data_IF_988000878875
#
_entry.id   IF_988000878875
#
_cell.length_a   1.000
_cell.length_b   1.000
_cell.length_c   1.000
_cell.angle_alpha   90.00
_cell.angle_beta   90.00
_cell.angle_gamma   90.00
#
_symmetry.space_group_name_H-M   'P 1'
#
loop_
_entity.id
_entity.type
_entity.pdbx_description
1 polymer ?
#
# COMPACT_ATOMS: atom_id res chain seq x y z
N UNK A 1 -3.55 -44.21 4.52
CA UNK A 1 -4.91 -44.61 4.25
C UNK A 1 -5.97 -43.36 3.32
N UNK A 2 -6.20 -42.44 3.96
CA UNK A 2 -6.99 -40.76 3.92
C UNK A 2 -6.00 -40.52 2.52
N UNK A 3 -4.77 -40.57 2.37
CA UNK A 3 -3.99 -39.64 1.18
C UNK A 3 -4.75 -40.67 0.12
N UNK A 4 -4.36 -42.09 0.23
CA UNK A 4 -4.98 -42.90 -1.35
C UNK A 4 -6.38 -42.89 -1.68
N UNK A 5 -7.05 -42.65 -0.78
CA UNK A 5 -8.83 -42.62 -1.39
C UNK A 5 -9.07 -41.01 -1.63
N UNK A 6 -8.29 -39.80 -1.57
CA UNK A 6 -8.37 -38.84 -2.48
C UNK A 6 -7.67 -38.97 -3.48
N UNK A 7 -6.25 -39.10 -3.56
CA UNK A 7 -5.62 -39.55 -4.78
C UNK A 7 -6.29 -40.30 -5.87
N UNK A 8 -6.93 -41.18 -5.57
CA UNK A 8 -7.44 -42.58 -6.02
C UNK A 8 -9.37 -41.37 -6.52
N UNK A 9 -9.69 -40.72 -5.74
CA UNK A 9 -11.41 -40.09 -6.24
C UNK A 9 -11.28 -38.65 -7.39
N UNK A 10 -9.69 -38.29 -6.84
CA UNK A 10 -9.30 -37.26 -7.94
C UNK A 10 -9.18 -37.88 -9.15
N UNK A 11 -8.70 -38.92 -9.48
CA UNK A 11 -8.24 -39.76 -10.43
C UNK A 11 -9.85 -40.12 -11.18
N UNK A 12 -10.97 -40.87 -10.08
CA UNK A 12 -12.16 -40.96 -10.55
C UNK A 12 -12.91 -39.72 -11.36
N UNK A 13 -12.68 -38.18 -10.65
CA UNK A 13 -13.34 -37.34 -10.98
C UNK A 13 -12.51 -36.89 -12.35
N UNK A 14 -11.26 -36.83 -11.97
CA UNK A 14 -10.46 -36.59 -13.35
C UNK A 14 -10.98 -36.96 -14.72
N UNK A 15 -11.33 -38.67 -14.47
CA UNK A 15 -11.96 -39.53 -15.66
C UNK A 15 -12.99 -38.73 -16.00
N UNK A 16 -14.13 -38.81 -15.13
CA UNK A 16 -15.75 -38.85 -15.00
C UNK A 16 -15.77 -37.33 -15.75
N UNK A 17 -15.13 -36.28 -15.28
CA UNK A 17 -15.64 -34.99 -15.93
C UNK A 17 -14.57 -34.60 -16.89
N UNK A 18 -13.38 -34.98 -17.38
CA UNK A 18 -12.59 -34.90 -18.50
C UNK A 18 -12.25 -35.83 -19.61
N UNK A 19 -12.85 -36.79 -19.43
CA UNK A 19 -12.61 -37.85 -19.94
C UNK A 19 -10.90 -38.28 -20.27
N UNK A 20 -10.23 -38.19 -19.82
CA UNK A 20 -8.55 -38.29 -19.80
C UNK A 20 -8.16 -38.49 -18.39
N UNK A 21 -7.83 -39.43 -18.24
CA UNK A 21 -6.88 -39.78 -16.51
C UNK A 21 -5.37 -39.36 -16.86
N UNK A 22 -4.96 -39.09 -18.32
CA UNK A 22 -3.30 -38.54 -18.29
C UNK A 22 -3.65 -36.93 -17.89
N UNK A 23 -4.37 -36.07 -17.27
CA UNK A 23 -4.86 -34.59 -17.21
C UNK A 23 -4.33 -34.56 -15.57
N UNK A 24 -4.65 -35.93 -14.63
CA UNK A 24 -4.59 -35.70 -13.31
C UNK A 24 -3.15 -34.68 -12.87
N UNK A 25 -3.97 -33.49 -12.12
CA UNK A 25 -2.89 -32.30 -11.81
C UNK A 25 -2.30 -33.25 -10.39
N UNK A 26 -0.82 -33.53 -10.43
CA UNK A 26 -0.08 -33.80 -9.12
C UNK A 26 -0.08 -33.06 -8.41
N UNK A 27 -0.64 -33.08 -6.88
CA UNK A 27 -1.05 -32.25 -6.12
C UNK A 27 0.45 -32.00 -5.37
N UNK A 28 1.65 -32.58 -5.74
CA UNK A 28 2.77 -33.15 -5.17
C UNK A 28 2.92 -33.78 -4.34
N UNK A 29 3.58 -34.44 -3.72
CA UNK A 29 4.20 -35.07 -2.53
C UNK A 29 5.09 -34.53 -1.41
N UNK A 30 5.30 -34.53 -0.36
CA UNK A 30 5.90 -33.93 0.82
C UNK A 30 7.26 -33.50 0.31
N UNK A 31 7.97 -34.58 -0.66
CA UNK A 31 9.33 -34.60 -0.98
C UNK A 31 9.17 -33.48 -2.69
N UNK A 32 8.54 -33.11 -3.34
CA UNK A 32 8.19 -32.12 -4.75
C UNK A 32 6.49 -32.04 -4.60
N UNK A 33 6.29 -30.46 -4.95
CA UNK A 33 5.35 -29.78 -5.24
C UNK A 33 4.62 -29.64 -3.76
N UNK A 34 5.32 -30.24 -2.77
CA UNK A 34 4.68 -29.39 -1.09
C UNK A 34 6.21 -28.33 -0.54
N UNK A 35 5.53 -27.34 -0.13
CA UNK A 35 6.64 -26.60 0.67
C UNK A 35 5.78 -25.96 2.11
N UNK A 36 6.26 -25.55 2.82
CA UNK A 36 5.92 -24.71 4.17
C UNK A 36 6.55 -23.20 4.51
N UNK A 37 5.62 -22.22 4.76
CA UNK A 37 5.76 -20.76 4.99
C UNK A 37 5.81 -21.02 6.43
N UNK A 38 6.65 -20.79 7.76
CA UNK A 38 6.34 -21.08 8.52
C UNK A 38 7.46 -19.72 9.13
N UNK A 39 7.62 -19.23 10.67
CA UNK A 39 8.52 -18.12 11.18
C UNK A 39 9.59 -19.04 11.73
N UNK A 40 9.52 -20.02 10.92
CA UNK A 40 10.87 -20.61 11.45
C UNK A 40 11.99 -21.10 10.06
N UNK A 41 11.43 -20.56 8.92
CA UNK A 41 12.49 -20.47 7.98
C UNK A 41 12.57 -19.28 7.72
N UNK A 42 14.33 -19.19 7.10
CA UNK A 42 15.43 -18.47 7.10
C UNK A 42 14.92 -17.56 5.58
N UNK A 43 15.34 -16.12 6.00
CA UNK A 43 14.95 -15.16 4.50
C UNK A 43 15.41 -15.71 3.47
N UNK A 44 16.19 -16.38 3.50
CA UNK A 44 16.75 -17.36 2.14
C UNK A 44 15.78 -18.34 1.56
N UNK A 45 15.21 -18.97 2.51
CA UNK A 45 14.45 -20.26 2.51
C UNK A 45 13.07 -19.26 2.00
N UNK A 46 12.38 -18.22 2.56
CA UNK A 46 11.49 -17.36 1.73
C UNK A 46 11.50 -17.20 0.37
N UNK A 47 13.18 -16.46 0.52
CA UNK A 47 13.36 -15.73 -0.93
C UNK A 47 13.18 -17.43 -2.14
N UNK A 48 13.81 -18.57 -1.77
CA UNK A 48 14.00 -19.49 -2.55
C UNK A 48 12.40 -20.08 -3.05
N UNK A 49 11.64 -20.15 -1.51
CA UNK A 49 9.86 -20.53 -1.74
C UNK A 49 9.78 -19.66 -2.65
N UNK A 50 9.41 -18.44 -2.71
CA UNK A 50 8.97 -17.35 -3.40
C UNK A 50 9.15 -17.71 -4.88
N UNK A 51 10.42 -18.00 -4.99
CA UNK A 51 10.94 -18.11 -6.82
C UNK A 51 10.11 -19.43 -7.29
N UNK A 52 10.09 -20.38 -6.41
CA UNK A 52 9.18 -22.06 -6.50
C UNK A 52 7.89 -21.65 -6.82
N UNK A 53 7.52 -20.68 -6.28
CA UNK A 53 5.68 -20.26 -6.58
C UNK A 53 5.45 -19.13 -7.28
N UNK A 54 6.70 -18.57 -8.13
CA UNK A 54 6.43 -17.95 -9.53
C UNK A 54 6.59 -18.70 -10.62
N UNK A 55 7.02 -20.27 -10.59
CA UNK A 55 6.50 -20.77 -11.34
C UNK A 55 5.46 -21.46 -12.00
N UNK A 56 5.22 -22.17 -12.81
CA UNK A 56 4.07 -22.87 -13.72
C UNK A 56 4.35 -24.07 -13.95
N UNK A 57 3.45 -24.32 -13.78
CA UNK A 57 3.08 -26.18 -14.86
C UNK A 57 3.99 -25.92 -16.55
N UNK A 58 4.83 -26.52 -17.06
CA UNK A 58 5.12 -28.08 -16.63
C UNK A 58 6.53 -27.84 -16.00
N UNK A 59 7.28 -27.07 -15.43
CA UNK A 59 8.43 -26.80 -14.68
C UNK A 59 8.39 -27.77 -13.37
N UNK A 60 9.06 -28.62 -12.34
CA UNK A 60 9.35 -29.67 -11.94
C UNK A 60 9.28 -29.41 -10.46
N UNK A 61 9.50 -27.95 -10.55
CA UNK A 61 10.04 -27.35 -8.79
C UNK A 61 8.76 -26.69 -8.88
N UNK A 62 7.44 -26.30 -9.57
CA UNK A 62 6.49 -25.87 -9.04
C UNK A 62 6.10 -26.35 -8.14
N UNK A 63 5.51 -25.42 -6.62
CA UNK A 63 4.91 -25.60 -5.66
C UNK A 63 3.54 -25.72 -6.11
N UNK A 64 2.52 -26.91 -5.74
CA UNK A 64 1.38 -27.27 -6.43
C UNK A 64 0.48 -26.87 -4.86
N UNK A 65 1.29 -26.91 -3.41
CA UNK A 65 0.36 -26.63 -2.17
C UNK A 65 1.56 -26.02 -1.30
N UNK A 66 1.19 -25.08 -0.67
CA UNK A 66 1.86 -24.11 0.09
C UNK A 66 1.10 -23.80 1.53
N UNK A 67 1.87 -24.81 2.97
CA UNK A 67 1.50 -24.86 4.02
C UNK A 67 1.98 -23.85 4.41
N UNK A 68 1.39 -22.43 4.93
CA UNK A 68 1.87 -20.99 5.23
C UNK A 68 0.90 -21.04 6.70
N UNK A 69 1.50 -20.21 8.01
CA UNK A 69 0.89 -19.68 8.75
C UNK A 69 0.52 -18.12 8.55
N UNK A 70 0.95 -17.12 9.67
CA UNK A 70 0.56 -15.92 9.02
C UNK A 70 1.60 -15.39 8.25
N UNK A 71 2.51 -16.31 8.29
CA UNK A 71 3.64 -15.67 7.14
C UNK A 71 3.36 -15.18 5.75
N UNK A 72 2.18 -15.74 5.33
CA UNK A 72 1.65 -15.84 4.47
C UNK A 72 0.96 -14.14 3.76
N UNK A 73 0.49 -13.34 5.31
CA UNK A 73 0.61 -11.95 5.30
C UNK A 73 1.47 -10.78 4.86
N UNK A 74 3.15 -11.35 5.48
CA UNK A 74 3.70 -10.92 5.40
C UNK A 74 4.39 -10.26 4.17
N UNK A 75 3.88 -9.84 2.84
CA UNK A 75 4.10 -9.32 1.84
C UNK A 75 4.28 -10.26 0.68
N UNK A 76 4.41 -11.37 0.92
CA UNK A 76 4.75 -12.12 -0.48
C UNK A 76 3.49 -12.17 -1.81
N UNK A 77 3.97 -11.24 -2.39
CA UNK A 77 3.25 -11.24 -3.57
C UNK A 77 3.48 -12.85 -4.89
N UNK A 78 2.49 -13.06 -4.97
CA UNK A 78 2.21 -14.17 -6.05
C UNK A 78 1.32 -14.40 -7.00
N UNK A 79 0.82 -13.89 -8.20
CA UNK A 79 -0.06 -13.37 -8.79
C UNK A 79 -0.73 -15.22 -8.87
N UNK A 80 -0.15 -16.28 -8.91
CA UNK A 80 -0.90 -17.37 -9.52
C UNK A 80 -1.74 -18.34 -8.63
N UNK A 81 -2.08 -17.79 -7.22
CA UNK A 81 -2.51 -18.44 -5.88
C UNK A 81 -3.91 -18.22 -6.39
N UNK A 82 -4.75 -19.00 -6.12
CA UNK A 82 -6.31 -18.92 -6.62
C UNK A 82 -7.27 -19.57 -5.63
N UNK A 83 -6.53 -20.68 -4.85
CA UNK A 83 -7.01 -21.61 -3.76
C UNK A 83 -6.68 -21.32 -2.54
N UNK A 84 -7.86 -21.23 -1.51
CA UNK A 84 -7.39 -21.12 -0.13
C UNK A 84 -8.34 -21.90 0.71
N UNK A 85 -7.43 -22.44 2.07
CA UNK A 85 -7.97 -23.09 2.62
C UNK A 85 -7.54 -22.77 3.86
N UNK A 86 -8.34 -21.97 4.73
CA UNK A 86 -8.02 -21.60 5.75
C UNK A 86 -8.22 -22.32 7.15
N UNK A 87 -7.93 -22.96 7.96
CA UNK A 87 -8.26 -23.87 9.16
C UNK A 87 -8.03 -23.44 10.35
N UNK A 88 -9.07 -22.96 10.63
CA UNK A 88 -9.78 -22.55 12.00
C UNK A 88 -9.33 -21.05 11.85
N UNK A 89 -10.16 -20.44 12.61
CA UNK A 89 -10.13 -18.92 12.81
C UNK A 89 -9.01 -18.12 12.77
N UNK A 90 -8.26 -17.54 12.59
CA UNK A 90 -6.84 -16.47 12.68
C UNK A 90 -7.17 -15.85 14.03
N UNK A 91 -6.20 -15.26 14.23
CA UNK A 91 -6.32 -14.73 15.99
C UNK A 91 -6.53 -12.99 15.46
N UNK A 92 -6.55 -12.70 14.66
CA UNK A 92 -7.08 -11.28 14.58
C UNK A 92 -8.09 -11.09 12.83
N UNK A 93 -8.83 -10.10 13.08
CA UNK A 93 -9.82 -10.13 11.57
C UNK A 93 -9.13 -9.66 10.50
N UNK A 94 -7.74 -8.72 10.77
CA UNK A 94 -6.79 -8.15 9.97
C UNK A 94 -5.76 -9.48 9.38
N UNK A 95 -5.64 -10.07 9.82
CA UNK A 95 -4.99 -11.13 9.76
C UNK A 95 -5.55 -12.14 8.58
N UNK A 96 -6.88 -12.37 9.14
CA UNK A 96 -8.08 -13.30 8.03
C UNK A 96 -7.90 -12.39 6.87
N UNK A 97 -8.03 -10.87 6.73
CA UNK A 97 -8.01 -9.97 5.55
C UNK A 97 -7.22 -10.05 5.10
N UNK A 98 -5.41 -10.14 5.25
CA UNK A 98 -4.33 -9.83 4.57
C UNK A 98 -3.60 -11.00 4.25
N UNK A 99 -4.45 -12.60 4.83
CA UNK A 99 -4.32 -13.67 4.44
C UNK A 99 -5.35 -13.85 3.46
N UNK A 100 -6.46 -13.89 3.53
CA UNK A 100 -7.41 -14.20 1.99
C UNK A 100 -7.08 -13.13 1.18
N UNK A 101 -6.90 -12.06 1.11
CA UNK A 101 -6.89 -11.04 0.10
C UNK A 101 -5.17 -11.29 -0.87
N UNK A 102 -4.47 -12.54 -0.44
CA UNK A 102 -3.14 -12.60 -1.36
C UNK A 102 -3.68 -13.04 -2.64
N UNK A 103 -5.00 -14.36 -2.79
CA UNK A 103 -5.19 -15.35 -3.93
C UNK A 103 -6.13 -14.38 -4.73
N UNK A 104 -6.01 -15.10 -6.12
CA UNK A 104 -7.26 -14.49 -6.81
C UNK A 104 -6.48 -13.39 -7.43
N UNK A 105 -5.50 -12.41 -7.49
CA UNK A 105 -4.85 -11.69 -8.28
C UNK A 105 -5.24 -11.56 -9.68
N UNK A 106 -5.24 -12.68 -10.72
CA UNK A 106 -5.50 -12.66 -12.18
C UNK A 106 -6.64 -12.48 -12.39
N UNK A 107 -7.55 -11.92 -13.09
CA UNK A 107 -8.85 -11.91 -13.87
C UNK A 107 -9.52 -13.23 -14.55
N UNK A 108 -8.17 -13.65 -15.15
CA UNK A 108 -8.28 -15.28 -15.60
C UNK A 108 -8.73 -16.06 -14.34
N UNK A 109 -8.27 -16.22 -13.05
CA UNK A 109 -8.53 -17.52 -12.08
C UNK A 109 -9.34 -16.77 -10.94
N UNK A 110 -10.94 -16.71 -11.04
CA UNK A 110 -11.18 -16.08 -9.77
C UNK A 110 -10.44 -16.79 -8.10
N UNK A 111 -10.61 -16.28 -7.16
CA UNK A 111 -10.09 -16.89 -5.92
C UNK A 111 -11.26 -17.56 -4.97
N UNK A 112 -10.68 -18.51 -4.72
CA UNK A 112 -11.64 -19.11 -3.75
C UNK A 112 -11.55 -19.71 -2.65
N UNK A 113 -11.85 -19.00 -1.68
CA UNK A 113 -11.66 -19.61 -0.17
C UNK A 113 -12.20 -20.08 0.56
N UNK A 114 -11.92 -21.08 1.53
CA UNK A 114 -12.93 -22.37 1.99
C UNK A 114 -12.14 -22.17 3.15
N UNK A 115 -12.80 -21.99 4.36
CA UNK A 115 -12.70 -22.14 5.74
C UNK A 115 -13.35 -22.77 6.32
N UNK A 116 -12.18 -23.31 6.92
CA UNK A 116 -12.71 -24.57 7.92
C UNK A 116 -12.88 -24.54 9.07
N UNK A 117 -13.73 -24.36 10.57
CA UNK A 117 -14.35 -24.07 11.42
C UNK A 117 -14.24 -25.17 12.65
N UNK A 118 -14.15 -25.56 13.52
CA UNK A 118 -13.67 -26.35 14.77
C UNK A 118 -14.84 -26.52 15.34
N UNK A 119 -15.96 -27.27 15.34
CA UNK A 119 -17.15 -27.01 16.19
C UNK A 119 -16.78 -27.37 17.47
N UNK A 120 -15.42 -27.46 17.95
CA UNK A 120 -15.21 -28.06 19.58
C UNK A 120 -13.93 -26.77 19.64
N UNK A 121 -14.06 -26.22 18.91
CA UNK A 121 -13.42 -24.87 19.89
C UNK A 121 -14.33 -23.58 19.79
N UNK A 122 -14.40 -22.95 20.83
CA UNK A 122 -15.37 -21.83 21.00
C UNK A 122 -15.55 -20.84 20.13
N UNK A 123 -14.03 -20.44 20.19
CA UNK A 123 -14.11 -19.46 18.89
C UNK A 123 -14.27 -19.42 17.59
N UNK A 124 -13.87 -20.31 17.08
CA UNK A 124 -14.52 -21.31 15.63
C UNK A 124 -15.66 -21.49 15.97
N UNK A 125 -16.17 -22.01 16.89
CA UNK A 125 -18.04 -21.91 16.72
C UNK A 125 -18.44 -20.43 16.86
N UNK A 126 -18.31 -19.62 17.59
CA UNK A 126 -18.63 -18.30 17.38
C UNK A 126 -18.60 -17.49 16.15
N UNK A 127 -17.53 -17.83 15.80
CA UNK A 127 -17.43 -17.44 14.41
C UNK A 127 -18.18 -18.22 13.03
N UNK A 128 -18.26 -19.14 13.12
CA UNK A 128 -19.39 -19.94 12.61
C UNK A 128 -20.80 -19.88 12.72
N UNK A 129 -21.34 -19.41 13.81
CA UNK A 129 -22.72 -18.69 14.24
C UNK A 129 -22.58 -17.70 13.21
N UNK A 130 -21.71 -16.51 13.56
CA UNK A 130 -21.62 -14.94 13.42
C UNK A 130 -21.04 -15.26 11.53
N UNK A 131 -20.80 -16.08 10.83
CA UNK A 131 -19.82 -15.93 9.94
C UNK A 131 -20.45 -14.81 8.56
N UNK A 132 -21.84 -14.91 8.49
CA UNK A 132 -22.44 -13.50 7.33
C UNK A 132 -21.98 -12.66 7.99
N UNK A 133 -22.38 -12.24 9.39
CA UNK A 133 -22.39 -10.71 9.92
C UNK A 133 -21.06 -10.43 9.79
N UNK A 134 -20.23 -11.40 10.15
CA UNK A 134 -18.64 -11.00 10.52
C UNK A 134 -18.18 -10.70 8.56
N UNK A 135 -18.48 -11.18 8.12
CA UNK A 135 -18.00 -11.04 6.30
C UNK A 135 -18.64 -9.83 5.56
N UNK A 136 -20.26 -9.16 6.20
CA UNK A 136 -20.53 -8.24 5.79
C UNK A 136 -19.85 -6.88 6.96
N UNK A 137 -19.40 -7.23 7.73
CA UNK A 137 -18.86 -6.17 8.67
C UNK A 137 -17.37 -6.29 9.20
N UNK A 138 -16.69 -7.19 8.28
CA UNK A 138 -15.14 -7.33 8.09
C UNK A 138 -14.14 -6.18 8.49
N UNK A 139 -14.26 -5.24 7.94
CA UNK A 139 -13.54 -3.91 8.17
C UNK A 139 -13.90 -3.60 9.72
N UNK A 140 -14.53 -3.59 10.36
CA UNK A 140 -15.07 -2.96 11.63
C UNK A 140 -14.40 -4.10 13.04
N UNK A 141 -14.01 -5.18 12.43
CA UNK A 141 -12.91 -5.83 13.39
C UNK A 141 -11.62 -5.75 13.30
N UNK A 142 -11.38 -4.70 12.11
CA UNK A 142 -9.65 -4.42 12.27
C UNK A 142 -9.43 -3.89 13.51
N UNK A 143 -8.42 -4.46 14.02
CA UNK A 143 -8.10 -3.02 15.62
C UNK A 143 -7.75 -1.59 14.65
N UNK A 144 -8.04 -0.91 14.65
CA UNK A 144 -7.36 0.71 14.34
C UNK A 144 -5.84 0.76 14.74
N UNK A 145 -5.30 0.53 13.74
CA UNK A 145 -3.49 1.03 14.08
C UNK A 145 -3.55 2.41 14.76
N UNK A 146 -3.23 2.38 15.92
CA UNK A 146 -3.09 3.97 16.59
C UNK A 146 -2.34 4.73 16.04
N UNK A 147 -3.01 5.59 14.92
CA UNK A 147 -2.20 6.75 14.67
C UNK A 147 -1.95 7.76 15.09
N UNK A 148 -0.92 8.04 15.73
CA UNK A 148 -0.28 9.21 16.32
C UNK A 148 -1.29 10.18 15.45
N UNK A 149 -1.84 11.30 15.50
CA UNK A 149 -2.21 12.69 14.63
C UNK A 149 -1.07 13.09 14.56
N UNK A 150 -0.55 13.75 13.78
CA UNK A 150 0.03 15.19 13.35
C UNK A 150 1.91 14.77 13.82
N UNK A 151 2.03 13.34 13.53
CA UNK A 151 3.54 12.55 13.90
C UNK A 151 4.44 13.75 12.81
N UNK A 152 5.67 13.94 13.87
CA UNK A 152 6.55 14.46 13.08
C UNK A 152 6.68 13.85 11.17
N UNK A 153 6.95 12.16 10.95
CA UNK A 153 6.90 11.89 9.86
C UNK A 153 5.72 12.21 9.29
N UNK A 154 4.47 12.05 9.45
CA UNK A 154 3.07 12.51 9.09
C UNK A 154 3.14 13.70 8.46
N UNK A 155 3.52 14.40 8.80
CA UNK A 155 2.94 15.80 8.51
C UNK A 155 4.23 16.13 7.76
N UNK A 156 5.81 15.97 8.20
CA UNK A 156 6.78 15.85 7.16
C UNK A 156 6.43 15.51 5.79
N UNK A 157 6.26 14.96 5.50
CA UNK A 157 5.86 14.05 4.35
C UNK A 157 4.43 14.53 3.54
N UNK A 158 3.59 15.41 4.25
CA UNK A 158 2.22 15.94 3.46
C UNK A 158 1.41 16.93 3.75
N UNK A 159 2.52 17.36 4.57
CA UNK A 159 1.90 19.10 4.61
C UNK A 159 1.98 19.77 3.66
N UNK A 160 3.21 19.93 2.77
CA UNK A 160 3.22 20.59 1.56
C UNK A 160 1.78 20.23 0.50
N UNK A 161 1.55 19.02 0.65
CA UNK A 161 0.19 18.57 -0.29
C UNK A 161 -1.10 19.10 0.42
N UNK A 162 -0.93 19.12 1.80
CA UNK A 162 -2.63 19.26 2.04
C UNK A 162 -2.35 21.07 1.99
N UNK A 163 -1.77 22.14 2.34
CA UNK A 163 -1.34 23.35 1.74
C UNK A 163 -1.58 23.80 0.44
N UNK A 164 -0.95 23.24 -0.68
CA UNK A 164 -1.18 23.40 -2.01
C UNK A 164 -2.75 23.17 -2.39
N UNK A 165 -2.92 21.77 -1.92
CA UNK A 165 -4.41 21.27 -1.70
C UNK A 165 -5.93 22.71 -1.54
N UNK A 166 -5.18 23.21 -0.25
CA UNK A 166 -5.84 24.16 0.30
C UNK A 166 -6.05 25.47 -0.74
N UNK A 167 -4.57 26.04 -0.38
CA UNK A 167 -4.66 27.62 -1.89
C UNK A 167 -5.47 27.16 -2.93
N UNK A 168 -5.06 26.33 -3.58
CA UNK A 168 -5.77 25.95 -5.11
C UNK A 168 -7.57 25.69 -4.57
N UNK A 169 -8.44 25.12 -3.85
CA UNK A 169 -9.48 25.08 -3.49
C UNK A 169 -10.12 26.59 -3.09
N UNK A 170 -9.13 27.50 -1.89
CA UNK A 170 -9.32 28.41 -1.25
C UNK A 170 -9.62 30.00 -1.83
N UNK A 171 -8.53 29.94 -2.74
CA UNK A 171 -8.37 30.98 -3.57
C UNK A 171 -8.13 30.40 -5.30
N UNK A 172 -9.16 31.47 -6.06
CA UNK A 172 -9.58 31.32 -7.59
C UNK A 172 -8.54 31.88 -7.98
N UNK A 173 -7.62 32.93 -7.17
CA UNK A 173 -6.24 33.47 -8.00
C UNK A 173 -5.49 32.60 -8.14
N UNK A 174 -5.25 31.58 -7.34
CA UNK A 174 -4.22 29.68 -7.31
C UNK A 174 -5.02 28.81 -7.94
N UNK A 175 -6.22 28.53 -8.32
CA UNK A 175 -6.49 28.08 -8.51
C UNK A 175 -5.88 26.89 -10.05
N UNK A 176 -5.65 27.78 -11.36
CA UNK A 176 -5.09 27.48 -12.42
C UNK A 176 -3.39 26.46 -12.47
N UNK A 177 -3.25 25.70 -13.00
CA UNK A 177 -2.13 25.05 -13.47
C UNK A 177 -0.86 25.93 -13.47
N UNK A 178 -0.93 27.10 -13.67
CA UNK A 178 0.21 27.93 -13.92
C UNK A 178 0.25 28.84 -12.82
N UNK A 179 -0.66 29.06 -12.09
CA UNK A 179 -1.07 30.21 -11.35
C UNK A 179 -0.24 29.69 -9.77
N UNK A 180 0.42 28.67 -9.79
CA UNK A 180 1.81 28.16 -8.76
C UNK A 180 2.81 29.49 -8.96
N UNK A 181 2.99 30.21 -10.09
CA UNK A 181 3.53 31.46 -10.10
C UNK A 181 3.29 32.27 -9.25
N UNK A 182 2.37 32.78 -8.99
CA UNK A 182 1.41 33.73 -8.48
C UNK A 182 1.68 34.16 -7.39
N UNK A 183 1.95 32.79 -6.32
CA UNK A 183 2.02 33.16 -4.87
C UNK A 183 2.65 33.79 -4.09
N UNK A 184 1.65 34.17 -2.78
CA UNK A 184 2.59 35.25 -1.83
C UNK A 184 2.38 34.71 -0.47
N UNK A 185 3.25 35.00 0.44
CA UNK A 185 3.54 34.30 1.38
C UNK A 185 1.89 35.13 2.06
N UNK A 186 1.28 35.87 1.73
CA UNK A 186 0.03 36.67 2.20
C UNK A 186 -1.23 35.69 1.82
N UNK A 187 -1.07 35.82 0.72
CA UNK A 187 -2.00 34.59 0.48
C UNK A 187 -2.50 32.76 1.16
N UNK A 188 -1.51 32.72 1.56
CA UNK A 188 -1.31 31.68 2.81
C UNK A 188 -2.02 31.71 4.33
N UNK A 189 -1.60 32.98 4.50
CA UNK A 189 -2.35 33.14 5.82
C UNK A 189 -3.60 32.60 6.63
N UNK A 190 -4.30 32.43 5.54
CA UNK A 190 -5.72 31.47 6.12
C UNK A 190 -5.34 30.29 6.47
N UNK A 191 -4.90 29.66 5.80
CA UNK A 191 -4.68 28.23 5.32
C UNK A 191 -3.51 27.76 6.46
N UNK A 192 -2.32 28.63 6.87
CA UNK A 192 -1.48 28.27 7.99
C UNK A 192 -2.46 28.73 9.43
N UNK A 193 -3.11 29.60 9.44
CA UNK A 193 -4.06 29.77 10.35
C UNK A 193 -4.92 28.55 10.72
N UNK A 194 -5.59 27.83 9.94
CA UNK A 194 -6.30 26.88 9.60
C UNK A 194 -5.89 25.40 10.33
N UNK A 195 -4.50 25.33 9.05
CA UNK A 195 -3.52 24.22 9.90
C UNK A 195 -3.11 24.52 11.85
N UNK A 196 -2.76 25.30 12.06
CA UNK A 196 -2.30 25.77 13.26
C UNK A 196 -3.26 25.26 14.17
N UNK A 197 -4.62 26.06 14.22
CA UNK A 197 -5.87 25.84 14.50
C UNK A 197 -6.22 24.41 15.02
N UNK A 198 -5.96 23.63 14.04
CA UNK A 198 -5.95 22.63 13.90
C UNK A 198 -5.33 21.21 14.24
N UNK A 199 -3.89 21.60 14.12
CA UNK A 199 -2.41 21.33 14.97
C UNK A 199 -3.12 21.10 16.72
N UNK A 200 -3.44 22.57 17.26
CA UNK A 200 -3.59 22.86 18.25
C UNK A 200 -4.83 22.02 19.02
N UNK A 201 -5.61 21.91 18.06
CA UNK A 201 -7.35 21.73 18.81
C UNK A 201 -6.73 19.72 18.58
N UNK A 202 -5.83 19.24 18.13
CA UNK A 202 -5.72 17.66 17.69
C UNK A 202 -4.86 16.85 18.74
N UNK A 203 -3.66 17.67 18.78
CA UNK A 203 -2.92 17.64 19.90
C UNK A 203 -2.95 18.17 21.19
N UNK A 204 -4.12 18.84 21.48
CA UNK A 204 -4.32 19.48 22.76
C UNK A 204 -2.98 19.98 23.05
N UNK A 205 -2.40 20.72 22.28
CA UNK A 205 -1.06 22.11 22.83
C UNK A 205 -1.27 23.13 23.05
N UNK A 206 -0.65 23.98 23.53
CA UNK A 206 -0.68 25.47 23.30
C UNK A 206 0.53 25.84 22.61
N UNK A 207 0.17 27.67 21.60
CA UNK A 207 1.45 28.01 21.13
C UNK A 207 2.89 27.77 21.67
N UNK A 208 2.98 27.65 23.15
CA UNK A 208 4.00 28.15 23.82
C UNK A 208 4.88 26.59 23.30
N UNK A 209 4.30 25.08 23.23
CA UNK A 209 4.68 24.22 22.91
C UNK A 209 5.97 24.10 21.85
N UNK A 210 6.65 23.08 22.27
CA UNK A 210 7.56 23.12 21.21
C UNK A 210 7.15 21.86 20.09
N UNK A 211 6.24 21.29 20.02
CA UNK A 211 5.30 20.84 19.27
C UNK A 211 4.96 21.74 18.21
N UNK A 212 4.44 22.44 18.47
CA UNK A 212 3.12 23.31 18.10
C UNK A 212 4.29 24.68 17.17
N UNK A 213 5.34 25.20 17.67
CA UNK A 213 6.44 25.80 17.05
C UNK A 213 7.23 25.44 15.92
N UNK A 214 7.19 23.78 16.18
CA UNK A 214 7.89 23.13 15.55
C UNK A 214 7.05 22.69 14.10
N UNK A 215 6.16 22.53 14.28
CA UNK A 215 4.66 22.77 12.93
C UNK A 215 4.71 24.01 12.36
N UNK A 216 4.26 24.99 13.21
CA UNK A 216 4.54 26.27 12.64
C UNK A 216 5.58 26.41 11.80
N UNK A 217 7.01 26.12 12.29
CA UNK A 217 7.98 26.46 11.47
C UNK A 217 8.17 25.66 9.87
N UNK A 218 7.75 24.43 10.22
CA UNK A 218 7.43 24.16 9.23
C UNK A 218 6.52 24.25 8.21
N UNK A 219 5.57 24.93 8.47
CA UNK A 219 4.59 25.59 7.32
C UNK A 219 5.00 26.93 7.11
N UNK A 220 5.82 27.21 7.47
CA UNK A 220 6.21 29.11 7.46
C UNK A 220 7.50 28.35 6.20
N UNK A 221 8.42 27.24 6.66
CA UNK A 221 9.63 27.60 5.97
C UNK A 221 9.42 26.64 5.13
N UNK A 222 8.00 25.98 4.41
CA UNK A 222 7.66 25.65 2.86
C UNK A 222 7.28 26.97 2.10
N UNK A 223 5.97 27.71 3.11
CA UNK A 223 6.04 28.70 1.98
C UNK A 223 7.25 29.92 1.47
N UNK A 224 8.43 29.76 2.43
CA UNK A 224 9.33 30.21 2.40
C UNK A 224 10.21 29.57 1.16
N UNK A 225 10.35 28.26 1.04
CA UNK A 225 10.42 27.66 0.38
C UNK A 225 10.24 27.23 -1.29
N UNK A 226 8.90 27.91 -1.07
CA UNK A 226 7.62 27.92 -2.32
C UNK A 226 8.25 29.39 -3.12
N UNK A 227 7.78 30.40 -2.53
CA UNK A 227 8.64 31.36 -2.77
C UNK A 227 9.63 31.91 -3.60
N UNK A 228 10.60 31.34 -2.59
CA UNK A 228 12.15 31.10 -3.15
C UNK A 228 12.21 30.62 -4.63
N UNK A 229 11.29 29.22 -4.74
CA UNK A 229 11.40 28.93 -5.94
C UNK A 229 10.82 29.36 -7.19
N UNK A 230 10.15 30.12 -7.42
CA UNK A 230 9.42 30.85 -7.84
C UNK A 230 10.55 32.33 -8.42
N UNK A 231 11.14 32.93 -7.57
CA UNK A 231 12.44 33.89 -7.74
C UNK A 231 13.26 32.87 -8.33
N UNK A 232 13.53 31.93 -8.03
CA UNK A 232 14.96 30.94 -9.17
C UNK A 232 14.22 30.83 -10.40
N UNK A 233 13.11 30.41 -10.37
CA UNK A 233 12.26 30.36 -11.89
C UNK A 233 12.65 31.18 -12.71
N UNK A 234 12.03 32.41 -11.90
CA UNK A 234 11.66 34.15 -12.79
C UNK A 234 13.41 34.31 -12.88
N UNK A 235 14.13 34.20 -12.42
CA UNK A 235 15.58 35.19 -12.69
C UNK A 235 16.46 34.06 -13.79
N UNK A 236 15.92 32.54 -13.91
CA UNK A 236 16.45 31.83 -14.80
C UNK A 236 15.96 32.37 -16.58
N UNK A 237 16.25 33.08 -17.46
CA UNK A 237 16.18 33.98 -18.25
C UNK A 237 16.25 33.24 -19.24
N UNK A 238 16.89 31.64 -19.37
CA UNK A 238 17.48 30.88 -20.41
C UNK A 238 15.80 29.79 -20.58
N UNK A 239 14.70 29.77 -19.67
CA UNK A 239 13.57 29.51 -19.95
C UNK A 239 12.56 30.32 -19.73
N UNK A 240 11.64 30.27 -20.67
CA UNK A 240 10.14 30.85 -20.51
C UNK A 240 9.30 30.57 -19.89
N UNK A 241 9.74 29.87 -18.68
CA UNK A 241 8.99 28.47 -18.02
C UNK A 241 8.13 29.43 -16.61
N UNK A 242 7.23 29.16 -16.64
CA UNK A 242 6.95 29.60 -14.67
C UNK A 242 6.61 28.31 -13.96
N UNK A 243 6.41 28.46 -12.42
CA UNK A 243 5.95 27.20 -11.69
C UNK A 243 4.76 27.02 -11.66
N UNK A 244 4.96 25.38 -11.80
CA UNK A 244 3.11 24.84 -12.02
C UNK A 244 2.83 23.84 -11.01
N UNK A 245 1.47 23.76 -10.38
CA UNK A 245 1.16 22.98 -9.61
C UNK A 245 1.46 21.17 -10.09
N UNK A 246 1.08 20.97 -11.65
CA UNK A 246 0.77 20.16 -12.33
C UNK A 246 2.19 19.33 -12.98
N UNK A 247 2.70 17.87 -12.09
CA UNK A 247 3.65 17.16 -12.90
C UNK A 247 3.03 16.68 -13.97
N UNK A 248 4.03 16.67 -15.47
CA UNK A 248 4.11 16.69 -17.11
C UNK A 248 4.39 14.95 -16.87
N UNK A 249 4.81 14.63 -15.85
CA UNK A 249 4.91 13.36 -16.61
C UNK A 249 3.93 12.43 -16.24
N UNK A 250 2.59 12.20 -15.58
CA UNK A 250 1.38 11.60 -15.82
C UNK A 250 1.31 10.67 -16.96
N UNK A 251 1.38 9.31 -16.60
CA UNK A 251 1.36 8.44 -17.80
C UNK A 251 -0.12 8.15 -18.70
N UNK A 252 -1.05 8.57 -18.21
CA UNK A 252 -2.40 9.01 -18.49
C UNK A 252 -2.77 10.27 -19.36
N UNK A 253 -1.96 11.22 -19.40
CA UNK A 253 -2.02 12.68 -20.45
C UNK A 253 -0.88 12.90 -20.98
N UNK A 254 -0.91 12.35 -22.02
CA UNK A 254 0.58 12.00 -22.76
C UNK A 254 0.86 13.02 -23.83
N UNK A 255 -0.66 14.17 -23.67
CA UNK A 255 -0.46 15.71 -24.77
C UNK A 255 -0.18 16.42 -24.29
N UNK A 256 0.08 16.64 -23.26
CA UNK A 256 0.40 18.17 -22.32
C UNK A 256 1.44 18.80 -22.31
N UNK A 257 1.60 20.33 -22.63
CA UNK A 257 3.04 20.83 -22.53
C UNK A 257 3.53 20.39 -21.19
N UNK A 258 5.16 20.32 -21.50
CA UNK A 258 6.29 19.81 -20.66
C UNK A 258 6.67 21.19 -19.94
N UNK A 259 6.13 20.64 -18.62
CA UNK A 259 6.76 22.14 -17.91
C UNK A 259 7.88 21.28 -16.78
N UNK A 260 8.88 21.56 -16.67
CA UNK A 260 9.65 20.93 -15.93
C UNK A 260 10.23 21.66 -14.37
N UNK A 261 9.33 22.78 -14.43
CA UNK A 261 9.24 23.85 -13.34
C UNK A 261 8.05 23.45 -12.10
N UNK A 262 8.12 22.42 -11.39
CA UNK A 262 6.60 21.88 -11.15
C UNK A 262 6.64 21.99 -9.32
N UNK A 263 5.91 21.81 -8.91
CA UNK A 263 5.64 21.71 -6.95
C UNK A 263 5.87 20.60 -6.47
N UNK A 264 5.08 19.32 -7.40
CA UNK A 264 5.24 17.87 -6.68
C UNK A 264 5.51 17.54 -7.96
N UNK A 265 5.92 16.15 -7.67
CA UNK A 265 6.05 14.81 -8.57
C UNK A 265 5.72 13.80 -8.24
N UNK A 266 5.49 12.60 -8.94
CA UNK A 266 5.00 11.22 -8.38
C UNK A 266 6.24 10.84 -8.05
N UNK A 267 5.50 10.22 -6.18
CA UNK A 267 6.70 9.27 -5.44
C UNK A 267 8.12 8.55 -5.95
N UNK A 268 7.22 7.68 -7.13
CA UNK A 268 8.26 6.55 -7.50
C UNK A 268 9.55 7.20 -8.33
N UNK A 269 9.62 8.52 -8.68
CA UNK A 269 10.86 9.59 -9.38
C UNK A 269 11.49 10.12 -8.55
N UNK A 270 11.12 10.02 -7.22
CA UNK A 270 12.63 10.31 -6.10
C UNK A 270 14.04 9.79 -6.23
N UNK A 271 14.07 8.98 -7.12
CA UNK A 271 15.53 8.18 -7.29
C UNK A 271 16.59 9.10 -7.55
N UNK A 272 16.05 10.27 -9.01
CA UNK A 272 17.17 11.29 -9.09
C UNK A 272 17.21 12.67 -8.37
N UNK A 273 16.41 12.89 -6.86
CA UNK A 273 17.02 13.97 -6.39
C UNK A 273 16.98 13.79 -5.11
N UNK A 274 18.02 14.33 -4.57
CA UNK A 274 18.77 14.43 -3.00
C UNK A 274 18.23 16.03 -2.77
N UNK A 275 17.19 15.83 -1.35
CA UNK A 275 16.95 17.34 -0.72
C UNK A 275 15.26 17.17 -0.61
N UNK A 276 15.04 18.19 0.45
CA UNK A 276 13.65 18.86 0.29
C UNK A 276 13.76 20.27 -0.56
N UNK A 277 14.07 19.92 -1.64
CA UNK A 277 13.80 20.75 -3.04
C UNK A 277 12.94 20.47 -3.95
N UNK A 278 12.23 21.77 -4.34
CA UNK A 278 11.42 21.23 -5.31
C UNK A 278 11.59 20.54 -6.63
N UNK A 279 11.44 19.76 -7.16
CA UNK A 279 9.95 19.78 -6.88
C UNK A 279 9.61 18.51 -5.88
N UNK A 280 9.04 18.55 -5.06
CA UNK A 280 8.33 17.32 -3.84
C UNK A 280 8.47 16.33 -4.06
N UNK A 281 8.67 15.38 -3.76
CA UNK A 281 7.60 14.15 -4.24
C UNK A 281 6.86 13.70 -3.05
N UNK A 282 5.79 13.28 -3.53
CA UNK A 282 4.43 13.32 -3.10
C UNK A 282 4.14 11.88 -2.85
N UNK A 283 3.82 10.82 -1.69
CA UNK A 283 3.35 9.46 -1.36
C UNK A 283 1.86 9.35 -2.75
N UNK A 284 1.29 8.95 -3.07
CA UNK A 284 -0.24 8.88 -3.77
C UNK A 284 -0.32 8.08 -3.70
N UNK A 285 0.24 7.00 -2.49
CA UNK A 285 -0.19 5.71 -1.86
C UNK A 285 0.22 5.41 -0.48
N UNK A 286 -0.14 4.45 0.48
CA UNK A 286 0.30 4.04 1.57
C UNK A 286 1.29 3.30 1.43
N UNK A 287 1.33 2.41 0.51
CA UNK A 287 2.42 1.46 0.19
C UNK A 287 3.46 2.34 0.16
N UNK A 288 3.69 3.59 -0.54
CA UNK A 288 4.77 4.24 -0.81
C UNK A 288 5.44 5.00 0.72
N UNK A 289 4.56 5.30 1.60
CA UNK A 289 4.80 5.33 3.03
C UNK A 289 5.46 4.28 3.74
N UNK A 290 5.32 3.01 3.48
CA UNK A 290 5.75 2.16 3.90
C UNK A 290 7.01 1.65 3.87
N UNK A 291 7.22 1.54 2.22
CA UNK A 291 8.68 0.99 1.72
C UNK A 291 9.93 2.44 2.16
N UNK A 292 9.48 3.60 3.04
CA UNK A 292 10.48 4.98 3.43
C UNK A 292 10.61 4.51 5.07
N UNK A 293 9.71 3.36 5.53
CA UNK A 293 9.71 2.85 6.99
C UNK A 293 11.46 1.78 7.12
N UNK A 294 10.94 0.87 5.57
CA UNK A 294 11.98 -0.31 5.81
C UNK A 294 13.66 0.42 4.95
N UNK A 295 13.86 2.02 4.94
CA UNK A 295 15.19 2.36 4.61
C UNK A 295 15.43 3.28 5.95
N UNK A 296 14.61 3.11 6.74
CA UNK A 296 15.47 4.08 7.95
C UNK A 296 15.68 3.98 8.98
N UNK A 297 15.48 2.25 8.85
CA UNK A 297 16.40 1.33 10.19
C UNK A 297 17.83 1.16 9.80
N UNK A 298 18.85 2.14 9.95
CA UNK A 298 20.34 2.12 10.25
C UNK A 298 20.55 1.56 11.91
#
# INVERSE_FOLDING_TARGET
MVEDDVVKNMGFLADAIYGNKNNIRDPGSPENGIDELTGRKTQREINEIRDKLEKSLPDKDVISVLLATNMISVGIDIDRLSLMTVNGQPKSATEYIQATGRIGRRAEFPGSVFVLLNPYKPRDLSHYENFVGFHNTMQKHVEPSSLTPFSIPAYTRAIHAVFISMMRLSNHFLAEKTQANDFEISEGESATKFLLERFKSVEQVDENSQSYKDFEKKVVTFQEQWQKFIQEVDDNTSLDETVWYNNPYDPYHKEQEKNPSVLMIEFAKRGEQKSDKFPISTPESFRDVEQQLEMEYV
#
